data_IF_496037256478
#
_entry.id   IF_496037256478
#
_cell.length_a   1.000
_cell.length_b   1.000
_cell.length_c   1.000
_cell.angle_alpha   90.00
_cell.angle_beta   90.00
_cell.angle_gamma   90.00
#
_symmetry.space_group_name_H-M   'P 1'
#
loop_
_entity.id
_entity.type
_entity.pdbx_description
1 polymer ?
#
# COMPACT_ATOMS: atom_id res chain seq x y z
N UNK A 1 -0.04 -45.24 -56.15
CA UNK A 1 1.17 -44.28 -55.96
C UNK A 1 1.16 -43.19 -54.82
N UNK A 2 1.88 -43.05 -53.71
CA UNK A 2 1.66 -42.19 -52.57
C UNK A 2 2.36 -41.24 -53.07
N UNK A 3 1.64 -39.86 -53.34
CA UNK A 3 2.45 -38.26 -53.68
C UNK A 3 2.79 -38.01 -53.05
N UNK A 4 4.51 -38.34 -52.01
CA UNK A 4 5.17 -37.80 -51.35
C UNK A 4 5.27 -35.99 -51.29
N UNK A 5 4.41 -35.46 -50.91
CA UNK A 5 4.24 -33.87 -50.93
C UNK A 5 5.12 -33.52 -50.58
N UNK A 6 6.02 -32.70 -51.76
CA UNK A 6 7.80 -32.20 -51.07
C UNK A 6 6.97 -30.97 -50.63
N UNK A 7 7.21 -30.69 -49.36
CA UNK A 7 6.63 -29.66 -48.53
C UNK A 7 7.57 -28.15 -49.17
N UNK A 8 6.73 -27.34 -49.48
CA UNK A 8 7.70 -26.01 -50.14
C UNK A 8 8.43 -25.41 -49.38
N UNK A 9 9.33 -25.40 -49.42
CA UNK A 9 10.53 -24.38 -48.46
C UNK A 9 9.39 -23.03 -47.84
N UNK A 10 8.67 -22.81 -48.69
CA UNK A 10 8.08 -21.63 -47.79
C UNK A 10 7.12 -21.86 -46.67
N UNK A 11 5.97 -23.29 -46.99
CA UNK A 11 5.27 -23.74 -46.06
C UNK A 11 6.00 -24.23 -44.86
N UNK A 12 6.89 -25.09 -45.35
CA UNK A 12 7.95 -25.28 -43.90
C UNK A 12 8.25 -24.16 -42.76
N UNK A 13 8.49 -22.76 -43.68
CA UNK A 13 9.57 -21.61 -43.26
C UNK A 13 7.91 -20.70 -42.17
N UNK A 14 6.87 -20.69 -42.95
CA UNK A 14 5.83 -19.98 -42.33
C UNK A 14 5.30 -20.75 -41.44
N UNK A 15 5.38 -22.37 -41.25
CA UNK A 15 4.44 -23.27 -40.00
C UNK A 15 5.53 -22.72 -38.88
N UNK A 16 7.11 -22.83 -39.05
CA UNK A 16 8.15 -22.48 -38.08
C UNK A 16 7.91 -20.94 -37.63
N UNK A 17 7.27 -20.37 -38.43
CA UNK A 17 7.16 -18.92 -37.72
C UNK A 17 6.07 -19.15 -37.03
N UNK A 18 5.04 -19.79 -37.10
CA UNK A 18 3.59 -19.62 -36.67
C UNK A 18 3.98 -20.50 -35.26
N UNK A 19 4.80 -21.72 -35.39
CA UNK A 19 5.09 -22.48 -34.14
C UNK A 19 5.69 -21.33 -33.24
N UNK A 20 6.86 -20.81 -33.47
CA UNK A 20 7.59 -19.66 -32.59
C UNK A 20 6.87 -18.93 -32.14
N UNK A 21 5.96 -17.93 -32.73
CA UNK A 21 5.35 -16.89 -32.59
C UNK A 21 4.08 -17.40 -31.80
N UNK A 22 3.56 -18.96 -31.44
CA UNK A 22 2.57 -18.78 -30.41
C UNK A 22 3.02 -19.90 -29.12
N UNK A 23 4.45 -19.74 -28.96
CA UNK A 23 5.32 -20.23 -27.86
C UNK A 23 5.87 -19.23 -27.08
N UNK A 24 5.64 -17.70 -28.34
CA UNK A 24 6.21 -16.32 -27.81
C UNK A 24 4.95 -15.88 -27.12
N UNK A 25 3.71 -15.79 -27.44
CA UNK A 25 2.58 -15.73 -27.43
C UNK A 25 2.30 -16.26 -25.82
N UNK A 26 2.26 -17.62 -25.65
CA UNK A 26 2.43 -18.27 -24.38
C UNK A 26 3.24 -18.18 -23.29
N UNK A 27 4.32 -17.18 -23.40
CA UNK A 27 5.49 -17.16 -22.79
C UNK A 27 4.90 -15.41 -22.39
N UNK A 28 4.66 -15.02 -22.82
CA UNK A 28 4.02 -13.22 -22.66
C UNK A 28 3.17 -13.43 -21.64
N UNK A 29 2.03 -14.32 -22.33
CA UNK A 29 0.81 -14.42 -21.54
C UNK A 29 1.10 -15.06 -19.98
N UNK A 30 2.07 -16.15 -19.77
CA UNK A 30 2.12 -16.69 -19.04
C UNK A 30 3.15 -15.58 -17.71
N UNK A 31 4.05 -14.71 -18.52
CA UNK A 31 4.83 -14.12 -17.56
C UNK A 31 3.94 -12.54 -17.15
N UNK A 32 2.50 -12.35 -17.99
CA UNK A 32 2.22 -11.37 -17.60
C UNK A 32 0.91 -11.69 -16.57
N UNK A 33 0.58 -13.62 -16.57
CA UNK A 33 -0.25 -14.11 -15.17
C UNK A 33 0.77 -13.99 -14.02
N UNK A 34 1.90 -14.15 -13.73
CA UNK A 34 2.73 -14.01 -12.86
C UNK A 34 2.96 -12.73 -12.29
N UNK A 35 3.24 -11.17 -13.06
CA UNK A 35 3.32 -10.11 -12.63
C UNK A 35 1.88 -9.86 -11.86
N UNK A 36 0.80 -10.33 -12.78
CA UNK A 36 -0.63 -9.71 -12.25
C UNK A 36 -0.74 -10.63 -10.75
N UNK A 37 -0.39 -11.76 -10.57
CA UNK A 37 -0.69 -12.65 -9.38
C UNK A 37 0.46 -11.51 -8.13
N UNK A 38 1.47 -11.30 -8.56
CA UNK A 38 2.27 -10.11 -7.80
C UNK A 38 1.50 -8.59 -7.06
N UNK A 39 0.69 -8.50 -8.47
CA UNK A 39 0.01 -7.15 -8.10
C UNK A 39 -0.61 -7.08 -7.44
N UNK A 40 -1.70 -8.53 -7.68
CA UNK A 40 -3.05 -8.72 -6.66
C UNK A 40 -2.77 -8.61 -5.26
N UNK A 41 -1.50 -9.71 -4.73
CA UNK A 41 -0.86 -9.83 -3.88
C UNK A 41 -0.86 -8.34 -2.98
N UNK A 42 0.19 -7.70 -3.69
CA UNK A 42 0.25 -6.09 -3.15
C UNK A 42 -0.42 -5.64 -2.79
N UNK A 43 -1.41 -5.49 -3.95
CA UNK A 43 -2.80 -4.39 -3.14
C UNK A 43 -3.69 -5.44 -2.33
N UNK A 44 -3.90 -6.66 -1.62
CA UNK A 44 -4.30 -6.85 -0.90
C UNK A 44 -3.28 -7.12 0.44
N UNK A 45 -2.31 -7.12 0.76
CA UNK A 45 -1.78 -6.42 1.55
C UNK A 45 -1.92 -5.00 1.80
N UNK A 46 -1.55 -4.00 0.66
CA UNK A 46 -2.14 -2.52 0.58
C UNK A 46 -2.80 -2.05 1.66
N UNK A 47 -4.27 -3.24 1.60
CA UNK A 47 -5.62 -2.67 1.68
C UNK A 47 -5.55 -3.01 3.21
N UNK A 48 -4.69 -4.41 3.48
CA UNK A 48 -4.79 -4.82 4.80
C UNK A 48 -3.79 -3.77 6.24
N UNK A 49 -3.07 -3.42 5.08
CA UNK A 49 -2.17 -2.45 6.02
C UNK A 49 -2.91 -0.78 6.45
N UNK A 50 -3.92 -0.35 5.15
CA UNK A 50 -4.27 0.67 5.39
C UNK A 50 -5.56 0.30 6.07
N UNK A 51 -6.29 -0.77 5.98
CA UNK A 51 -7.13 -1.22 7.54
C UNK A 51 -6.73 -0.70 8.45
N UNK A 52 -5.63 -1.47 8.93
CA UNK A 52 -4.73 -1.54 10.24
C UNK A 52 -4.56 0.01 10.53
N UNK A 53 -4.09 0.76 9.51
CA UNK A 53 -3.86 2.44 9.93
C UNK A 53 -5.19 3.05 9.85
N UNK A 54 -6.17 2.81 9.77
CA UNK A 54 -8.00 3.24 9.76
C UNK A 54 -7.83 2.85 11.21
N UNK A 55 -8.03 1.86 11.56
CA UNK A 55 -8.30 1.17 12.80
C UNK A 55 -7.16 1.95 13.68
N UNK A 56 -6.04 2.03 13.47
CA UNK A 56 -5.22 2.70 14.96
C UNK A 56 -5.66 4.26 14.96
N UNK A 57 -5.56 4.58 13.68
CA UNK A 57 -6.12 6.44 13.59
C UNK A 57 -7.37 6.32 14.57
N UNK A 58 -8.07 5.54 14.24
CA UNK A 58 -9.71 5.21 14.65
C UNK A 58 -9.76 5.54 16.31
N UNK A 59 -8.71 4.67 16.95
CA UNK A 59 -8.35 4.34 18.50
C UNK A 59 -7.76 5.60 19.00
N UNK A 60 -7.02 6.27 18.63
CA UNK A 60 -6.08 7.64 18.39
C UNK A 60 -7.08 8.70 18.85
N UNK A 61 -7.73 8.99 17.45
CA UNK A 61 -8.95 9.73 18.09
C UNK A 61 -9.77 9.66 19.18
N UNK A 62 -10.16 8.89 19.06
CA UNK A 62 -11.58 8.36 20.47
C UNK A 62 -10.54 8.74 21.39
N UNK A 63 -9.17 8.03 21.80
CA UNK A 63 -8.48 8.82 23.28
C UNK A 63 -7.91 9.34 22.88
N UNK A 64 -7.97 10.78 22.48
CA UNK A 64 -7.37 11.73 22.40
C UNK A 64 -8.53 12.82 22.61
N UNK A 65 -10.00 12.28 21.92
CA UNK A 65 -11.15 12.45 21.97
C UNK A 65 -11.50 13.18 23.64
N UNK A 66 -11.13 11.90 24.35
CA UNK A 66 -11.36 11.41 25.79
C UNK A 66 -10.44 12.14 26.13
N UNK A 67 -9.26 12.02 26.19
CA UNK A 67 -8.44 13.42 26.91
C UNK A 67 -8.71 14.68 26.58
N UNK A 68 -8.94 15.40 25.83
CA UNK A 68 -9.45 16.36 25.66
C UNK A 68 -10.86 16.82 26.38
N UNK A 69 -11.41 16.33 26.25
CA UNK A 69 -12.69 16.13 27.62
C UNK A 69 -12.31 15.99 28.73
N UNK A 70 -11.86 15.52 29.41
CA UNK A 70 -10.56 15.16 30.40
C UNK A 70 -10.19 16.75 31.08
N UNK A 71 -9.24 16.86 30.17
CA UNK A 71 -8.87 18.30 30.36
C UNK A 71 -9.57 19.70 30.49
N UNK A 72 -10.65 19.72 29.39
CA UNK A 72 -11.75 20.40 29.46
C UNK A 72 -12.19 20.45 31.12
N UNK A 73 -12.83 18.93 31.05
CA UNK A 73 -13.33 19.28 32.65
C UNK A 73 -12.92 19.69 33.87
N UNK A 74 -11.75 19.29 33.69
CA UNK A 74 -10.87 19.27 35.14
C UNK A 74 -9.94 21.19 35.12
N UNK A 75 -9.94 21.46 33.66
CA UNK A 75 -9.80 23.22 33.52
C UNK A 75 -11.06 24.10 34.18
N UNK A 76 -12.11 23.49 33.81
CA UNK A 76 -13.52 23.68 34.60
C UNK A 76 -13.76 23.95 36.25
N UNK A 77 -13.20 22.77 36.57
CA UNK A 77 -13.17 22.51 37.82
C UNK A 77 -12.53 23.19 38.60
N UNK A 78 -11.14 23.58 38.20
CA UNK A 78 -9.86 24.12 39.03
C UNK A 78 -10.25 26.04 38.91
N UNK A 79 -11.52 26.11 37.74
CA UNK A 79 -11.44 27.56 37.44
C UNK A 79 -12.79 28.47 38.70
N UNK A 80 -12.98 26.55 39.15
CA UNK A 80 -14.30 27.40 40.56
C UNK A 80 -13.58 27.68 41.52
N UNK A 81 -12.01 27.56 42.10
CA UNK A 81 -11.15 27.85 43.11
C UNK A 81 -11.95 27.28 44.59
N UNK A 82 -12.37 26.40 44.48
CA UNK A 82 -12.75 25.45 45.41
C UNK A 82 -11.95 24.20 46.17
N UNK A 83 -11.77 23.93 47.19
CA UNK A 83 -10.86 22.76 47.40
C UNK A 83 -11.03 21.37 46.99
N UNK A 84 -12.16 21.10 47.31
CA UNK A 84 -12.85 19.50 46.24
C UNK A 84 -13.06 19.33 44.94
N UNK A 85 -13.04 20.32 44.41
CA UNK A 85 -13.04 20.94 43.01
C UNK A 85 -11.69 20.87 42.39
N UNK A 86 -10.89 21.07 43.15
CA UNK A 86 -8.84 20.88 42.91
C UNK A 86 -9.04 19.14 43.02
N UNK A 87 -8.85 18.63 44.13
CA UNK A 87 -9.03 17.19 44.34
C UNK A 87 -9.62 16.58 43.13
N UNK A 88 -10.65 17.05 42.21
CA UNK A 88 -11.67 16.39 41.58
C UNK A 88 -10.85 16.16 40.17
N UNK A 89 -10.04 17.50 40.08
CA UNK A 89 -9.19 17.59 38.95
C UNK A 89 -7.97 17.24 38.59
N UNK A 90 -7.68 17.01 39.97
CA UNK A 90 -6.17 16.36 40.15
C UNK A 90 -6.19 15.12 40.01
N UNK A 91 -7.36 14.12 40.42
CA UNK A 91 -7.76 13.11 39.82
C UNK A 91 -7.97 12.65 38.67
N UNK A 92 -8.37 13.36 37.51
CA UNK A 92 -8.59 13.17 36.52
C UNK A 92 -7.56 13.71 35.75
N UNK A 93 -6.68 14.30 35.94
CA UNK A 93 -5.41 14.12 35.58
C UNK A 93 -4.48 12.63 35.89
N UNK A 94 -4.66 12.56 37.04
CA UNK A 94 -3.67 11.54 37.28
C UNK A 94 -4.02 10.01 36.89
N UNK A 95 -5.23 10.04 36.50
CA UNK A 95 -6.10 8.91 36.90
C UNK A 95 -6.35 8.20 35.32
N UNK A 96 -7.17 9.32 34.93
CA UNK A 96 -8.11 9.30 33.66
C UNK A 96 -7.20 9.69 32.33
N UNK A 97 -6.33 10.34 32.26
CA UNK A 97 -5.79 11.42 31.09
C UNK A 97 -4.86 10.10 30.61
N UNK A 98 -4.95 9.97 29.58
CA UNK A 98 -3.45 9.22 28.53
C UNK A 98 -2.34 8.88 29.12
N UNK A 99 -1.23 8.36 29.32
CA UNK A 99 0.09 8.49 29.49
C UNK A 99 0.63 9.64 28.29
N UNK A 100 0.34 9.26 27.20
CA UNK A 100 0.91 10.55 25.91
C UNK A 100 0.38 12.12 26.30
N UNK A 101 -0.99 12.01 26.87
CA UNK A 101 -1.38 13.39 27.20
C UNK A 101 -0.83 13.64 28.70
N UNK A 102 -0.43 13.36 29.55
CA UNK A 102 0.10 13.60 30.68
C UNK A 102 0.80 13.92 30.55
N UNK A 103 1.71 13.58 29.84
CA UNK A 103 3.71 13.48 29.92
C UNK A 103 3.48 14.88 28.85
N UNK A 104 2.36 15.24 28.09
CA UNK A 104 2.35 16.83 26.43
C UNK A 104 2.16 17.67 27.93
N UNK A 105 1.67 17.62 28.64
CA UNK A 105 1.23 18.39 30.04
C UNK A 105 2.20 18.48 31.03
N UNK A 106 2.93 17.97 30.72
CA UNK A 106 4.13 17.95 31.45
C UNK A 106 4.24 17.85 32.90
N UNK A 107 3.45 17.00 33.34
CA UNK A 107 2.55 17.11 34.52
C UNK A 107 3.64 16.05 35.53
N UNK A 108 3.95 16.14 36.35
CA UNK A 108 4.77 15.47 37.34
C UNK A 108 5.09 13.77 37.34
N UNK A 109 5.85 13.26 36.93
CA UNK A 109 5.64 11.71 36.47
C UNK A 109 5.71 11.06 38.24
N UNK A 110 6.37 11.64 39.16
CA UNK A 110 5.51 11.18 40.60
C UNK A 110 4.63 10.93 41.08
N UNK A 111 3.45 12.29 40.15
CA UNK A 111 1.64 11.70 40.69
C UNK A 111 1.11 10.68 40.08
N UNK A 112 1.52 10.88 38.62
CA UNK A 112 1.15 9.52 37.97
C UNK A 112 1.18 8.13 38.64
N UNK A 113 -0.16 7.64 39.00
CA UNK A 113 -0.14 6.35 39.40
C UNK A 113 -0.45 5.33 38.81
N UNK A 114 0.40 4.18 38.58
CA UNK A 114 -0.01 2.94 38.57
C UNK A 114 -0.56 2.36 39.53
N UNK A 115 -1.38 0.97 39.15
CA UNK A 115 -2.09 0.77 40.27
C UNK A 115 -1.24 -0.17 41.49
N UNK A 116 -1.71 0.95 42.35
CA UNK A 116 -1.50 0.44 44.15
C UNK A 116 -0.92 1.43 44.92
N UNK A 117 -0.33 2.72 44.23
CA UNK A 117 0.58 3.88 45.42
C UNK A 117 -0.05 4.93 46.10
N UNK A 118 0.07 4.91 47.30
CA UNK A 118 -0.48 6.08 47.80
C UNK A 118 -0.99 7.73 47.16
N UNK A 119 -2.17 8.00 48.02
CA UNK A 119 -3.50 9.35 47.80
C UNK A 119 -2.03 10.49 48.11
N UNK A 120 -1.37 10.08 48.68
CA UNK A 120 -0.53 11.13 49.87
C UNK A 120 0.50 12.39 48.28
N UNK A 121 1.15 11.57 47.82
CA UNK A 121 2.29 11.89 46.48
C UNK A 121 0.95 13.02 45.84
N UNK A 122 0.17 12.80 44.79
CA UNK A 122 -0.76 13.61 44.15
C UNK A 122 -1.45 14.41 44.83
N UNK A 123 -1.74 14.60 46.43
CA UNK A 123 -2.13 15.82 46.96
C UNK A 123 -0.74 16.63 47.39
N UNK A 124 0.28 16.42 47.57
CA UNK A 124 1.70 16.85 47.82
C UNK A 124 1.69 17.39 46.40
N UNK A 125 1.73 16.85 45.54
CA UNK A 125 2.00 17.65 43.79
C UNK A 125 0.88 18.38 43.52
N UNK A 126 -0.31 18.54 44.00
CA UNK A 126 -1.76 19.25 43.26
C UNK A 126 -1.24 20.86 43.02
N UNK A 127 -0.77 21.68 43.70
CA UNK A 127 -0.07 23.25 43.36
C UNK A 127 0.44 22.68 42.46
N UNK A 128 1.35 22.02 41.74
CA UNK A 128 2.41 22.34 40.73
C UNK A 128 1.37 21.40 39.71
N UNK A 129 0.62 20.35 39.44
CA UNK A 129 -0.17 20.01 38.43
C UNK A 129 -1.59 21.18 38.07
N UNK A 130 -2.28 21.86 39.27
CA UNK A 130 -3.33 22.44 38.67
C UNK A 130 -2.18 23.53 37.85
N UNK A 131 -1.35 24.56 38.19
CA UNK A 131 -0.67 25.35 37.93
C UNK A 131 -0.18 24.88 36.16
N UNK A 132 0.63 23.82 36.51
CA UNK A 132 0.72 23.50 34.77
C UNK A 132 -0.11 23.10 34.10
N UNK A 133 -1.43 22.20 34.71
CA UNK A 133 -2.81 22.36 33.86
C UNK A 133 -3.44 23.43 33.28
N UNK A 134 -3.13 24.44 33.57
CA UNK A 134 -3.92 26.17 33.16
C UNK A 134 -3.11 26.69 32.10
N UNK A 135 -1.89 26.50 32.35
CA UNK A 135 -1.08 26.96 31.14
C UNK A 135 -0.78 26.37 30.12
N UNK A 136 -0.46 24.97 30.00
CA UNK A 136 -0.50 24.42 28.66
C UNK A 136 -2.04 23.55 28.62
N UNK A 137 -1.62 23.81 26.66
CA UNK A 137 -3.01 23.27 25.76
C UNK A 137 -2.24 21.85 25.49
N UNK A 138 -3.26 21.09 26.00
CA UNK A 138 -3.37 19.66 25.78
C UNK A 138 -4.12 19.04 23.72
N UNK A 139 -4.71 19.88 23.17
CA UNK A 139 -5.08 20.18 22.31
C UNK A 139 -4.61 20.51 21.47
N UNK A 140 -4.08 21.59 21.72
CA UNK A 140 -2.86 22.32 20.54
C UNK A 140 -1.65 21.54 20.56
N UNK A 141 -1.35 20.44 21.09
CA UNK A 141 0.03 20.29 21.58
C UNK A 141 0.31 19.49 20.23
N UNK A 142 0.96 20.15 19.13
CA UNK A 142 1.44 19.07 18.33
C UNK A 142 2.71 17.84 18.35
N UNK A 143 3.02 17.96 19.27
CA UNK A 143 3.95 16.76 19.48
C UNK A 143 3.07 15.59 20.28
N UNK A 144 2.17 16.00 20.68
CA UNK A 144 0.74 14.92 21.78
C UNK A 144 -0.21 14.28 20.37
N UNK A 145 -0.12 15.18 19.71
CA UNK A 145 -0.64 14.96 18.36
C UNK A 145 0.07 13.73 17.46
N UNK A 146 0.78 14.00 17.15
CA UNK A 146 2.26 13.41 16.39
C UNK A 146 2.51 12.05 17.28
N UNK A 147 2.53 11.73 18.72
CA UNK A 147 2.78 10.40 19.29
C UNK A 147 1.13 9.69 19.19
N UNK A 148 0.26 10.49 19.21
CA UNK A 148 -0.60 9.37 19.53
C UNK A 148 -1.21 9.11 17.99
N UNK A 149 -0.70 9.59 16.96
CA UNK A 149 -1.18 9.19 15.36
C UNK A 149 0.39 8.42 14.77
N UNK A 150 1.24 8.31 15.15
CA UNK A 150 2.47 8.04 14.58
C UNK A 150 2.46 6.45 14.34
N UNK A 151 1.57 5.64 14.94
CA UNK A 151 1.40 4.17 14.15
C UNK A 151 0.60 4.32 13.59
N UNK A 152 -0.58 5.08 13.40
CA UNK A 152 -1.13 5.05 11.97
C UNK A 152 -0.53 5.49 10.98
N UNK A 153 0.12 6.58 11.10
CA UNK A 153 1.25 6.97 10.31
C UNK A 153 2.35 6.36 9.42
N UNK A 154 2.86 5.66 10.09
CA UNK A 154 3.92 4.33 9.59
C UNK A 154 2.67 3.38 8.89
N UNK A 155 1.79 2.66 9.58
CA UNK A 155 1.24 1.66 8.86
C UNK A 155 0.79 1.85 7.26
N UNK A 156 0.26 3.87 7.54
CA UNK A 156 -0.25 4.32 6.02
C UNK A 156 0.59 4.37 4.91
N UNK A 157 2.00 4.81 5.45
CA UNK A 157 3.18 4.98 4.35
C UNK A 157 3.65 3.81 4.16
N UNK A 158 3.46 2.29 5.12
CA UNK A 158 3.66 1.02 4.72
C UNK A 158 2.67 0.69 3.45
N UNK A 159 1.82 1.15 4.03
CA UNK A 159 0.51 0.91 2.87
C UNK A 159 0.69 1.23 1.43
N UNK A 160 1.23 2.62 1.46
CA UNK A 160 1.60 3.27 0.24
C UNK A 160 2.61 3.09 -0.47
N UNK A 161 4.20 2.32 0.24
CA UNK A 161 4.64 1.56 -0.34
C UNK A 161 4.43 0.11 -0.98
N UNK A 162 3.79 -0.34 -0.67
CA UNK A 162 3.39 -1.86 -0.98
C UNK A 162 2.31 -1.20 -2.14
N UNK A 163 1.62 -0.18 -1.99
CA UNK A 163 0.83 0.00 -3.15
C UNK A 163 1.70 0.44 -4.36
N UNK A 164 2.53 1.12 -4.66
CA UNK A 164 3.48 1.47 -5.35
C UNK A 164 4.04 -0.14 -5.77
N UNK A 165 4.77 -0.66 -5.03
CA UNK A 165 5.03 -2.25 -5.59
C UNK A 165 3.67 -2.79 -6.57
N UNK A 166 2.30 -2.43 -6.24
CA UNK A 166 1.85 -3.18 -6.70
C UNK A 166 1.43 -2.44 -8.54
N UNK A 167 1.72 -1.12 -8.55
CA UNK A 167 1.63 -0.58 -9.17
C UNK A 167 2.19 -0.76 -10.65
N UNK A 168 3.64 -1.21 -10.03
CA UNK A 168 4.89 -1.43 -10.52
C UNK A 168 4.43 -2.97 -11.75
N UNK A 169 4.16 -3.84 -10.35
CA UNK A 169 3.72 -5.13 -10.78
C UNK A 169 2.70 -4.99 -12.06
N UNK A 170 1.44 -4.29 -11.69
CA UNK A 170 0.26 -3.83 -12.92
C UNK A 170 1.16 -3.31 -14.43
N UNK A 171 2.03 -2.35 -14.24
CA UNK A 171 2.52 -1.64 -15.56
C UNK A 171 3.27 -3.07 -16.20
N UNK A 172 3.93 -4.02 -15.68
CA UNK A 172 5.11 -5.43 -15.93
C UNK A 172 3.91 -5.51 -16.69
N UNK A 173 3.00 -6.32 -16.21
CA UNK A 173 1.80 -7.38 -16.57
C UNK A 173 1.09 -6.63 -18.10
N UNK A 174 1.07 -5.22 -18.09
CA UNK A 174 0.33 -4.69 -18.76
C UNK A 174 1.07 -4.90 -20.47
N UNK A 175 2.11 -4.45 -19.76
CA UNK A 175 3.79 -4.29 -21.18
C UNK A 175 3.77 -5.77 -21.60
N UNK A 176 3.38 -7.33 -20.84
CA UNK A 176 3.43 -8.55 -21.53
C UNK A 176 2.23 -8.96 -22.11
N UNK A 177 0.96 -8.33 -21.28
CA UNK A 177 0.02 -8.29 -22.85
C UNK A 177 -0.26 -7.72 -23.99
N UNK A 178 0.74 -6.41 -23.60
CA UNK A 178 0.87 -5.84 -25.33
C UNK A 178 1.21 -6.69 -25.85
N UNK A 179 2.65 -7.49 -25.34
CA UNK A 179 3.28 -9.00 -26.29
C UNK A 179 2.73 -9.81 -26.81
N UNK A 180 1.59 -10.17 -26.15
CA UNK A 180 0.73 -10.90 -26.51
C UNK A 180 -0.51 -10.50 -27.53
N UNK A 181 -1.05 -9.28 -27.90
CA UNK A 181 -1.48 -8.85 -28.43
C UNK A 181 -0.67 -8.67 -30.35
N UNK A 182 0.75 -7.86 -29.88
CA UNK A 182 1.61 -7.74 -31.07
C UNK A 182 2.04 -9.44 -31.86
N UNK A 183 1.62 -10.60 -30.80
CA UNK A 183 2.19 -12.16 -31.35
C UNK A 183 0.73 -12.57 -31.83
N UNK A 184 -0.42 -12.19 -31.79
CA UNK A 184 -1.39 -12.37 -31.95
C UNK A 184 -1.96 -11.52 -33.38
N UNK A 185 -1.70 -10.71 -33.34
CA UNK A 185 -1.38 -9.60 -34.94
C UNK A 185 -0.62 -10.46 -35.57
N UNK A 186 0.63 -11.00 -35.20
CA UNK A 186 2.06 -11.80 -35.82
C UNK A 186 1.27 -13.21 -36.37
N UNK A 187 0.67 -13.63 -36.06
CA UNK A 187 0.04 -15.08 -36.10
C UNK A 187 -0.70 -15.36 -37.33
N UNK A 188 -1.70 -14.04 -37.20
CA UNK A 188 -3.07 -13.90 -37.98
C UNK A 188 -2.25 -13.26 -39.41
N UNK A 189 -1.29 -12.56 -39.90
CA UNK A 189 -0.24 -12.46 -40.62
C UNK A 189 0.38 -13.60 -41.51
N UNK A 190 0.67 -14.48 -40.67
CA UNK A 190 2.05 -15.73 -40.93
C UNK A 190 0.70 -16.71 -41.35
N UNK A 191 -0.16 -16.54 -40.19
CA UNK A 191 -1.11 -17.40 -40.90
C UNK A 191 -2.24 -17.59 -42.28
N UNK A 192 -2.61 -15.74 -42.54
CA UNK A 192 -3.30 -15.48 -44.18
C UNK A 192 -1.90 -16.07 -45.00
N UNK A 193 -0.66 -15.89 -44.95
CA UNK A 193 0.16 -16.43 -45.84
C UNK A 193 0.12 -17.21 -46.11
N UNK A 194 0.02 -18.87 -46.04
CA UNK A 194 -0.07 -19.54 -46.22
C UNK A 194 -1.05 -19.98 -47.52
N UNK A 195 -2.28 -19.18 -47.37
CA UNK A 195 -3.59 -18.67 -47.88
C UNK A 195 -3.14 -18.48 -49.64
N UNK A 196 -1.83 -17.70 -49.92
CA UNK A 196 -1.86 -16.50 -51.07
C UNK A 196 -0.97 -17.73 -52.16
N UNK A 197 -1.23 -17.68 -53.41
CA UNK A 197 -0.86 -18.33 -54.16
C UNK A 197 0.14 -17.73 -54.79
N UNK A 198 0.66 -16.42 -55.28
CA UNK A 198 1.27 -15.29 -55.88
C UNK A 198 2.17 -14.49 -54.60
N UNK A 199 3.23 -14.07 -55.32
CA UNK A 199 4.11 -13.71 -54.39
C UNK A 199 3.89 -12.99 -53.39
N UNK A 200 2.27 -11.98 -52.86
CA UNK A 200 2.68 -11.74 -52.03
C UNK A 200 2.12 -12.52 -50.90
N UNK A 201 2.44 -13.46 -50.95
CA UNK A 201 2.77 -14.95 -49.38
C UNK A 201 3.97 -14.21 -49.08
N UNK A 202 5.02 -14.35 -49.56
CA UNK A 202 6.22 -13.63 -49.10
C UNK A 202 6.03 -12.17 -48.38
N UNK A 203 5.94 -11.06 -48.62
CA UNK A 203 5.13 -10.22 -48.12
C UNK A 203 4.74 -10.02 -46.89
N UNK A 204 3.59 -11.02 -47.33
CA UNK A 204 2.92 -10.96 -45.71
C UNK A 204 3.59 -11.95 -44.73
N UNK A 205 4.09 -13.17 -44.96
CA UNK A 205 5.03 -13.35 -44.27
C UNK A 205 6.36 -12.50 -43.37
N UNK A 206 6.86 -11.74 -44.20
CA UNK A 206 7.71 -11.12 -43.93
C UNK A 206 7.40 -10.24 -42.87
N UNK A 207 5.87 -9.28 -43.12
CA UNK A 207 5.09 -8.52 -42.43
C UNK A 207 5.08 -8.97 -40.86
N UNK A 208 4.18 -10.05 -41.08
CA UNK A 208 4.47 -11.17 -39.96
C UNK A 208 5.59 -11.12 -38.89
N UNK A 209 6.51 -11.78 -39.69
CA UNK A 209 7.66 -12.19 -39.55
C UNK A 209 8.53 -11.26 -38.38
N UNK A 210 8.20 -10.25 -39.14
CA UNK A 210 8.82 -8.77 -38.39
C UNK A 210 8.11 -8.05 -37.26
N UNK A 211 6.74 -8.25 -37.26
CA UNK A 211 5.97 -7.87 -35.82
C UNK A 211 6.39 -8.85 -34.70
N UNK A 212 6.39 -10.26 -35.24
CA UNK A 212 6.81 -11.68 -33.97
C UNK A 212 8.33 -10.43 -33.74
N UNK A 213 9.31 -10.47 -34.63
CA UNK A 213 10.49 -9.92 -33.83
C UNK A 213 10.98 -8.89 -33.17
N UNK A 214 10.08 -7.74 -33.44
CA UNK A 214 9.55 -6.95 -33.09
C UNK A 214 8.84 -6.79 -31.49
N UNK A 215 8.10 -7.62 -31.19
CA UNK A 215 7.67 -8.43 -30.10
C UNK A 215 8.59 -9.03 -29.06
N UNK A 216 9.02 -9.90 -29.82
CA UNK A 216 10.44 -10.30 -29.42
C UNK A 216 11.51 -9.48 -28.42
N UNK A 217 11.46 -8.50 -29.21
CA UNK A 217 13.08 -7.93 -28.78
C UNK A 217 12.34 -6.87 -27.78
N UNK A 218 11.22 -6.17 -27.53
CA UNK A 218 10.27 -5.80 -26.71
C UNK A 218 10.23 -6.30 -25.51
N UNK A 219 9.60 -8.09 -25.85
CA UNK A 219 9.74 -8.83 -24.46
C UNK A 219 10.88 -9.03 -23.86
N UNK A 220 11.81 -8.99 -24.34
CA UNK A 220 13.29 -9.44 -24.06
C UNK A 220 13.85 -8.24 -22.64
N UNK A 221 13.11 -6.95 -23.21
CA UNK A 221 13.37 -5.82 -22.71
C UNK A 221 13.24 -5.53 -21.17
N UNK A 222 11.87 -6.24 -20.88
CA UNK A 222 11.17 -6.35 -19.62
C UNK A 222 11.74 -6.96 -18.80
N UNK A 223 10.75 -6.50 -17.35
CA UNK A 223 11.45 -7.53 -15.94
C UNK A 223 10.67 -8.64 -16.20
N UNK A 224 11.64 -9.76 -16.62
CA UNK A 224 11.21 -11.00 -15.90
C UNK A 224 11.26 -11.21 -14.83
N UNK A 225 10.13 -12.14 -13.97
CA UNK A 225 9.62 -12.78 -12.95
C UNK A 225 10.91 -13.90 -12.07
N UNK A 226 11.75 -14.01 -13.11
CA UNK A 226 12.97 -14.78 -12.76
C UNK A 226 14.42 -14.18 -13.09
#
# INVERSE_FOLDING_TARGET
MSETAKTDKFEFLAAVFLGITAILTALSSFQAGLWDGKQAENYGMANTQATASAAERAKATVEMSKDAQIDITAYQLISLEDPKSDLIATYLYTRQLSDPGYKALQLPPEAKRDEGEDEEKSAALQGEILDKAKNLDLVGNETYQKEMLAKAEELNAQAEKTFKEGNYANEVSDKFDLCNVVFAISLFFLGIALVFKSDMRWKVLIFGGLLSLGGLIYMITLDWTY
#
